data_IF_678753499697
#
_entry.id   IF_678753499697
#
_cell.length_a   1.000
_cell.length_b   1.000
_cell.length_c   1.000
_cell.angle_alpha   90.00
_cell.angle_beta   90.00
_cell.angle_gamma   90.00
#
_symmetry.space_group_name_H-M   'P 1'
#
loop_
_entity.id
_entity.type
_entity.pdbx_description
1 polymer ?
#
# COMPACT_ATOMS: atom_id res chain seq x y z
N UNK A 1 0.09 -6.13 14.45
CA UNK A 1 1.94 -6.55 14.38
C UNK A 1 2.10 -5.78 12.92
N UNK A 2 3.65 -5.74 12.81
CA UNK A 2 4.14 -4.97 11.44
C UNK A 2 4.75 -5.57 10.82
N UNK A 3 4.76 -4.95 9.46
CA UNK A 3 5.53 -5.12 8.08
C UNK A 3 6.22 -4.25 7.46
N UNK A 4 7.14 -4.68 7.25
CA UNK A 4 8.26 -3.49 6.66
C UNK A 4 8.77 -3.83 5.23
N UNK A 5 9.29 -2.96 4.16
CA UNK A 5 10.00 -2.78 3.10
C UNK A 5 10.79 -1.67 3.13
N UNK A 6 11.69 -1.59 2.55
CA UNK A 6 12.33 -0.49 1.70
C UNK A 6 13.00 -0.08 0.49
N UNK A 7 12.67 0.64 -0.45
CA UNK A 7 13.20 0.84 -1.69
C UNK A 7 14.26 2.45 -1.52
N UNK A 8 15.45 1.95 -2.32
CA UNK A 8 16.07 2.97 -2.56
C UNK A 8 15.86 4.08 -3.46
N UNK A 9 15.68 4.96 -3.68
CA UNK A 9 15.08 6.47 -4.10
C UNK A 9 14.82 7.83 -3.35
N UNK A 10 15.27 8.56 -4.55
CA UNK A 10 15.28 10.08 -3.91
C UNK A 10 14.12 11.06 -4.50
N UNK A 11 12.80 10.04 -5.01
CA UNK A 11 11.73 10.69 -4.56
C UNK A 11 11.35 11.63 -3.98
N UNK A 12 10.84 12.75 -4.02
CA UNK A 12 10.30 13.72 -3.64
C UNK A 12 9.04 13.44 -2.80
N UNK A 13 8.37 14.00 -1.70
CA UNK A 13 7.20 13.88 -1.11
C UNK A 13 5.94 13.72 -1.78
N UNK A 14 6.17 15.13 -2.73
CA UNK A 14 4.38 15.20 -3.42
C UNK A 14 4.93 14.70 -4.37
N UNK A 15 6.32 14.50 -5.19
CA UNK A 15 5.55 13.23 -6.20
C UNK A 15 4.94 11.74 -5.86
N UNK A 16 5.94 11.45 -4.57
CA UNK A 16 5.21 10.27 -4.24
C UNK A 16 3.44 10.38 -3.95
N UNK A 17 2.60 11.43 -3.27
CA UNK A 17 1.65 11.51 -3.05
C UNK A 17 0.91 11.60 -4.51
N UNK A 18 1.38 11.95 -5.55
CA UNK A 18 0.89 11.96 -7.03
C UNK A 18 0.77 10.82 -7.06
N UNK A 19 1.90 9.83 -7.42
CA UNK A 19 2.21 8.61 -7.79
C UNK A 19 1.58 7.92 -7.20
N UNK A 20 1.16 7.64 -5.98
CA UNK A 20 0.24 6.77 -5.61
C UNK A 20 -1.11 7.07 -4.92
N UNK A 21 -1.94 6.91 -6.18
CA UNK A 21 -3.23 7.56 -6.26
C UNK A 21 -4.17 5.80 -5.82
N UNK A 22 -5.69 6.34 -5.92
CA UNK A 22 -6.49 5.49 -6.23
C UNK A 22 -6.84 3.93 -7.53
N UNK A 23 -6.79 5.15 -8.42
CA UNK A 23 -6.92 4.70 -9.81
C UNK A 23 -5.44 3.43 -9.78
N UNK A 24 -4.26 4.10 -9.59
CA UNK A 24 -2.56 3.62 -9.80
C UNK A 24 -2.50 2.27 -8.73
N UNK A 25 -3.44 1.96 -7.55
CA UNK A 25 -3.21 0.70 -7.20
C UNK A 25 -3.03 -0.48 -7.57
N UNK A 26 -3.76 -1.03 -8.70
CA UNK A 26 -3.26 -2.54 -9.36
C UNK A 26 -1.82 -2.08 -10.61
N UNK A 27 -1.65 -1.35 -10.44
CA UNK A 27 -0.27 -1.09 -10.60
C UNK A 27 0.82 -0.96 -10.36
N UNK A 28 0.44 -0.15 -8.91
CA UNK A 28 1.73 -0.26 -8.22
C UNK A 28 1.96 -1.47 -6.86
N UNK A 29 0.55 -2.21 -6.93
CA UNK A 29 0.70 -3.58 -5.94
C UNK A 29 -0.17 -4.50 -6.64
N UNK A 30 1.29 -5.98 -6.84
CA UNK A 30 0.37 -7.19 -7.47
C UNK A 30 -0.90 -7.49 -6.76
N UNK A 31 -1.06 -7.62 -5.26
CA UNK A 31 -2.07 -8.13 -4.70
C UNK A 31 -2.82 -7.47 -4.72
N UNK A 32 -3.07 -6.07 -5.20
CA UNK A 32 -4.43 -5.81 -5.49
C UNK A 32 -4.93 -5.77 -6.89
N UNK A 33 -6.09 -6.38 -7.11
CA UNK A 33 -5.80 -6.73 -8.69
C UNK A 33 -6.73 -5.68 -9.44
N UNK A 34 -7.63 -4.76 -8.72
CA UNK A 34 -9.25 -3.68 -9.53
C UNK A 34 -9.32 -2.93 -8.74
N UNK A 35 -9.48 -1.77 -8.91
CA UNK A 35 -9.88 -0.64 -8.29
C UNK A 35 -11.88 -0.52 -8.78
N UNK A 36 -12.50 -1.30 -8.25
CA UNK A 36 -13.94 -1.21 -8.74
C UNK A 36 -14.63 -0.12 -8.59
N UNK A 37 -14.77 0.71 -7.36
CA UNK A 37 -15.16 1.91 -7.44
C UNK A 37 -14.56 3.07 -6.68
N UNK A 38 -14.45 4.57 -7.16
CA UNK A 38 -13.91 5.39 -6.44
C UNK A 38 -14.79 6.53 -6.27
N UNK A 39 -14.81 7.42 -5.02
CA UNK A 39 -15.22 8.91 -4.68
C UNK A 39 -14.33 9.20 -3.95
N UNK A 40 -13.84 10.04 -4.70
CA UNK A 40 -12.40 11.06 -4.30
C UNK A 40 -11.24 9.92 -3.33
N UNK A 41 -11.00 9.97 -2.11
CA UNK A 41 -10.05 9.30 -2.04
C UNK A 41 -10.70 8.27 -0.81
N UNK A 42 -11.70 8.02 -1.06
CA UNK A 42 -12.32 6.75 -0.82
C UNK A 42 -12.69 5.75 -1.92
N UNK A 43 -12.28 4.37 -1.76
CA UNK A 43 -12.79 3.53 -3.16
C UNK A 43 -12.90 2.18 -2.53
N UNK A 44 -13.53 1.35 -3.67
CA UNK A 44 -13.56 -0.09 -3.19
C UNK A 44 -12.46 -1.31 -4.41
N UNK A 45 -11.77 -1.66 -3.77
CA UNK A 45 -10.54 -2.76 -4.50
C UNK A 45 -11.38 -4.33 -4.10
N UNK A 46 -10.89 -4.65 -5.16
CA UNK A 46 -10.33 -6.49 -5.35
C UNK A 46 -9.10 -6.76 -5.22
N UNK A 47 -8.80 -7.04 -3.83
CA UNK A 47 -7.08 -8.03 -3.53
C UNK A 47 -7.56 -9.55 -3.57
N UNK A 48 -6.29 -9.56 -3.28
CA UNK A 48 -5.90 -11.02 -2.31
C UNK A 48 -6.76 -11.45 -1.43
N UNK A 49 -7.20 -10.74 -0.59
CA UNK A 49 -8.37 -10.83 0.82
C UNK A 49 -9.81 -10.85 0.71
N UNK A 50 -10.16 -10.36 -1.04
CA UNK A 50 -11.33 -10.38 -1.46
C UNK A 50 -11.56 -8.65 -1.61
N UNK A 51 -12.95 -8.21 -1.53
CA UNK A 51 -13.32 -7.28 -1.89
C UNK A 51 -13.52 -6.43 -0.70
N UNK A 52 -12.85 -5.08 -0.43
CA UNK A 52 -12.65 -4.21 0.68
C UNK A 52 -12.73 -2.84 0.47
N UNK A 53 -13.44 -1.94 1.16
CA UNK A 53 -13.41 -0.08 1.33
C UNK A 53 -12.06 0.09 1.84
N UNK A 54 -11.54 0.97 1.29
CA UNK A 54 -10.23 1.46 1.36
C UNK A 54 -10.21 2.75 1.02
N UNK A 55 -9.37 3.92 1.90
CA UNK A 55 -9.57 4.64 2.26
C UNK A 55 -8.00 5.44 2.36
N UNK A 56 -7.86 6.26 1.09
CA UNK A 56 -6.51 6.87 1.37
C UNK A 56 -6.38 8.38 1.78
N UNK A 57 -5.35 8.80 2.29
CA UNK A 57 -5.43 9.75 2.85
C UNK A 57 -3.65 10.28 2.69
N UNK A 58 -3.66 11.76 2.46
CA UNK A 58 -2.56 12.36 2.19
C UNK A 58 -2.05 12.80 3.80
N UNK A 59 -0.25 12.18 4.07
CA UNK A 59 0.46 12.62 5.41
C UNK A 59 1.44 12.97 5.23
N UNK A 60 2.24 14.13 5.93
CA UNK A 60 2.95 15.05 5.60
C UNK A 60 4.25 14.36 4.91
N UNK A 61 4.38 13.29 4.87
CA UNK A 61 5.96 12.56 4.04
C UNK A 61 4.87 11.28 3.05
N UNK A 62 3.94 11.37 2.60
CA UNK A 62 3.30 10.52 1.77
C UNK A 62 2.01 10.36 1.92
N UNK A 63 1.57 8.32 2.01
CA UNK A 63 0.21 8.62 1.79
C UNK A 63 -0.20 7.50 2.35
N UNK A 64 -1.20 7.17 3.61
CA UNK A 64 -1.90 6.50 4.67
C UNK A 64 -3.22 5.63 3.87
N UNK A 65 -3.18 4.10 3.78
CA UNK A 65 -4.56 3.70 3.26
C UNK A 65 -4.82 2.79 4.36
N UNK A 66 -5.88 2.78 4.88
CA UNK A 66 -6.72 1.91 5.74
C UNK A 66 -8.30 1.04 5.27
N UNK A 67 -7.95 -0.02 5.50
CA UNK A 67 -8.95 -1.18 4.79
C UNK A 67 -10.10 -1.39 6.35
N UNK A 68 -11.26 0.04 6.64
CA UNK A 68 -11.96 0.55 7.70
C UNK A 68 -13.16 -0.82 7.87
N UNK A 69 -13.30 -2.08 6.92
CA UNK A 69 -14.09 -3.31 7.35
C UNK A 69 -13.20 -4.23 6.87
N UNK A 70 -12.00 -4.00 7.24
CA UNK A 70 -10.87 -5.61 7.28
C UNK A 70 -11.32 -5.70 9.08
N UNK A 71 -11.43 -7.43 9.31
CA UNK A 71 -11.27 -7.59 11.03
C UNK A 71 -9.89 -7.23 11.05
N UNK A 72 -8.81 -7.95 10.64
CA UNK A 72 -7.60 -7.75 11.32
C UNK A 72 -6.71 -5.88 11.36
N UNK A 73 -7.73 -4.88 10.93
CA UNK A 73 -7.80 -3.60 11.32
C UNK A 73 -6.55 -3.25 10.19
N UNK A 74 -6.58 -3.48 9.16
CA UNK A 74 -5.36 -3.26 8.25
C UNK A 74 -5.38 -1.85 8.10
N UNK A 75 -3.92 -1.45 8.36
CA UNK A 75 -3.33 -0.10 7.58
C UNK A 75 -2.00 -0.31 6.93
N UNK A 76 -1.98 0.41 5.92
CA UNK A 76 -0.38 0.63 5.44
C UNK A 76 0.01 2.37 5.05
N UNK A 77 0.99 2.88 5.21
CA UNK A 77 2.06 3.95 5.28
C UNK A 77 3.20 3.46 4.00
N UNK A 78 2.76 4.70 2.96
CA UNK A 78 4.04 4.72 2.35
C UNK A 78 4.55 6.21 2.06
N UNK A 79 6.05 6.36 2.72
CA UNK A 79 6.75 7.55 2.82
C UNK A 79 7.55 7.89 2.27
N UNK A 80 8.26 8.73 1.85
CA UNK A 80 9.45 9.37 1.52
C UNK A 80 10.35 9.68 2.64
N UNK A 81 11.72 9.45 2.64
CA UNK A 81 12.57 9.85 3.01
C UNK A 81 14.02 10.23 2.04
N UNK A 82 15.00 11.14 2.43
CA UNK A 82 15.87 11.11 1.28
C UNK A 82 16.80 10.62 0.73
N UNK A 83 16.86 9.28 0.80
CA UNK A 83 17.32 8.31 0.06
C UNK A 83 16.47 6.96 -0.04
N UNK A 84 15.31 7.17 0.67
CA UNK A 84 14.26 5.22 0.20
C UNK A 84 12.85 6.05 0.67
N UNK A 85 11.90 5.30 0.17
CA UNK A 85 10.77 4.74 0.00
C UNK A 85 10.55 3.88 1.33
N UNK A 86 9.35 4.25 2.21
CA UNK A 86 9.39 3.00 3.34
C UNK A 86 8.06 2.60 3.42
N UNK A 87 7.61 1.42 3.15
CA UNK A 87 6.30 0.89 3.62
C UNK A 87 6.35 -0.01 4.44
N UNK A 88 5.57 0.49 5.38
CA UNK A 88 5.09 0.60 6.00
C UNK A 88 3.19 -0.33 6.55
N UNK A 89 3.29 -1.78 6.85
CA UNK A 89 2.15 -2.00 7.03
C UNK A 89 1.77 -2.81 8.89
N UNK A 90 0.40 -2.60 9.07
CA UNK A 90 0.33 -2.60 10.11
C UNK A 90 -1.55 -3.61 10.43
N UNK A 91 -1.37 -4.51 11.43
CA UNK A 91 -2.51 -4.84 12.04
C UNK A 91 -2.97 -4.96 13.57
N UNK A 92 -4.15 -4.58 13.58
CA UNK A 92 -4.14 -5.02 14.88
C UNK A 92 -5.27 -5.53 16.13
N UNK A 93 -4.35 -6.66 15.79
CA UNK A 93 -5.01 -7.92 16.33
C UNK A 93 -4.08 -9.24 16.90
N UNK A 94 -4.53 -9.74 18.44
CA UNK A 94 -3.73 -10.24 19.22
C UNK A 94 -3.56 -11.68 18.44
N UNK A 95 -4.47 -12.65 18.15
CA UNK A 95 -4.68 -13.43 17.32
C UNK A 95 -4.47 -13.55 15.58
N UNK A 96 -3.67 -14.02 15.15
CA UNK A 96 -3.57 -14.38 13.66
C UNK A 96 -2.84 -15.18 13.23
N UNK A 97 -3.76 -15.46 11.94
CA UNK A 97 -4.04 -16.99 11.04
C UNK A 97 -2.30 -16.76 10.54
N UNK A 98 -1.53 -17.58 10.46
CA UNK A 98 -0.39 -17.45 9.94
C UNK A 98 -0.20 -17.01 8.18
N UNK A 99 -1.21 -17.81 7.29
CA UNK A 99 -1.11 -17.90 5.76
C UNK A 99 -1.72 -16.51 5.80
N UNK A 100 -2.56 -15.57 6.79
CA UNK A 100 -2.86 -14.34 6.16
C UNK A 100 -1.69 -13.04 6.86
N UNK A 101 -0.75 -13.78 7.76
CA UNK A 101 0.08 -13.30 7.93
C UNK A 101 1.72 -13.24 6.82
N UNK A 102 1.44 -14.32 6.03
CA UNK A 102 2.47 -14.33 5.36
C UNK A 102 1.50 -13.98 3.71
N UNK A 103 0.67 -13.70 3.42
CA UNK A 103 -0.09 -12.70 2.75
C UNK A 103 0.43 -11.39 2.67
N UNK A 104 0.15 -10.71 3.87
CA UNK A 104 0.68 -9.49 4.20
C UNK A 104 1.80 -9.33 3.95
N UNK A 105 2.93 -9.60 4.15
CA UNK A 105 4.33 -9.46 3.61
C UNK A 105 4.76 -9.95 2.49
N UNK A 106 4.03 -10.87 1.77
CA UNK A 106 3.60 -10.68 0.54
C UNK A 106 3.04 -9.07 0.04
N UNK A 107 2.00 -9.15 0.38
CA UNK A 107 1.48 -7.42 -0.09
C UNK A 107 2.57 -6.38 0.10
N UNK A 108 3.28 -6.38 1.07
CA UNK A 108 3.96 -5.50 1.70
C UNK A 108 5.33 -5.53 0.67
N UNK A 109 5.58 -7.11 -0.02
CA UNK A 109 6.66 -6.52 -1.36
C UNK A 109 6.04 -6.70 -2.32
N UNK A 110 5.17 -7.21 -2.74
CA UNK A 110 3.86 -6.47 -3.94
C UNK A 110 4.17 -4.68 -4.66
N UNK A 111 4.22 -4.13 -3.39
CA UNK A 111 4.46 -3.06 -3.15
C UNK A 111 5.87 -2.26 -3.55
N UNK A 112 6.94 -2.98 -2.83
CA UNK A 112 8.18 -2.54 -2.46
C UNK A 112 8.58 -3.04 -4.56
N UNK A 113 8.50 -3.78 -4.87
CA UNK A 113 8.13 -4.17 -6.02
C UNK A 113 7.34 -3.70 -7.28
N UNK A 114 5.81 -2.57 -7.32
CA UNK A 114 5.24 -2.23 -8.07
C UNK A 114 5.77 -0.54 -8.15
N UNK A 115 6.57 -0.22 -6.86
CA UNK A 115 7.39 1.06 -6.50
C UNK A 115 8.29 1.14 -7.45
N UNK A 116 9.42 0.02 -7.36
CA UNK A 116 10.81 -0.04 -8.04
C UNK A 116 10.48 0.15 -9.42
N UNK A 117 8.97 -0.69 -10.15
CA UNK A 117 9.30 -0.85 -11.25
C UNK A 117 8.72 0.99 -11.85
N UNK A 118 7.40 1.27 -11.11
CA UNK A 118 6.93 2.81 -11.16
C UNK A 118 8.34 3.43 -11.92
N UNK A 119 9.25 3.51 -10.63
CA UNK A 119 10.20 4.60 -10.28
C UNK A 119 11.30 4.56 -11.59
N UNK A 120 11.80 3.33 -12.25
CA UNK A 120 12.96 2.62 -12.82
C UNK A 120 12.00 1.49 -14.49
N UNK A 121 11.10 2.51 -15.01
CA UNK A 121 10.32 1.97 -15.78
C UNK A 121 11.22 1.35 -17.05
N UNK A 122 12.41 1.43 -17.16
CA UNK A 122 13.54 0.65 -18.47
C UNK A 122 14.15 -0.34 -17.65
N UNK A 123 14.06 -0.78 -16.90
CA UNK A 123 14.82 -1.77 -16.06
C UNK A 123 14.08 -2.81 -16.67
#
# INVERSE_FOLDING_TARGET
MEFYRQLKSELGTTRLQDLIVLDRLPELCASIDTLLEQQGEQGRIYCVWGTFTVNREEIRDGVRFTLPGCPNALAWTITAEPENITIHCTINRSEHDPDFVASIDQFVEDWRIGLSKALNPDN
#
